data_IF_168522600451
#
_entry.id   IF_168522600451
#
_cell.length_a   1.000
_cell.length_b   1.000
_cell.length_c   1.000
_cell.angle_alpha   90.00
_cell.angle_beta   90.00
_cell.angle_gamma   90.00
#
_symmetry.space_group_name_H-M   'P 1'
#
loop_
_entity.id
_entity.type
_entity.pdbx_description
1 polymer ?
#
# COMPACT_ATOMS: atom_id res chain seq x y z
N UNK A 1 27.05 70.18 -3.85
CA UNK A 1 28.15 69.92 -4.46
C UNK A 1 28.72 68.65 -4.34
N UNK A 2 29.41 67.42 -4.97
CA UNK A 2 30.20 66.40 -5.23
C UNK A 2 31.24 66.52 -4.38
N UNK A 3 32.06 65.65 -3.50
CA UNK A 3 33.45 64.85 -3.39
C UNK A 3 33.03 63.45 -2.14
N UNK A 4 33.09 62.52 -2.34
CA UNK A 4 34.41 61.33 -2.85
C UNK A 4 35.21 60.92 -1.64
N UNK A 5 35.15 59.53 -2.02
CA UNK A 5 36.23 58.96 -1.25
C UNK A 5 36.30 57.97 0.10
N UNK A 6 35.38 57.06 0.61
CA UNK A 6 36.42 56.07 0.53
C UNK A 6 37.79 55.78 1.62
N UNK A 7 37.86 54.35 2.16
CA UNK A 7 39.10 53.61 2.90
C UNK A 7 39.49 54.47 4.38
N UNK A 8 39.18 53.58 5.69
CA UNK A 8 40.31 53.12 6.42
C UNK A 8 39.93 52.00 7.26
N UNK A 9 39.81 50.67 7.26
CA UNK A 9 41.26 49.97 7.64
C UNK A 9 41.13 50.03 9.41
N UNK A 10 40.62 49.09 10.10
CA UNK A 10 41.09 48.92 11.30
C UNK A 10 40.59 47.74 11.48
N UNK A 11 41.50 46.99 11.23
CA UNK A 11 42.08 46.05 11.62
C UNK A 11 42.15 45.25 12.99
N UNK A 12 41.50 44.10 13.86
CA UNK A 12 42.18 44.45 14.79
C UNK A 12 41.23 42.79 15.93
N UNK A 13 41.03 41.91 15.16
CA UNK A 13 41.63 40.60 16.28
C UNK A 13 40.32 40.28 17.45
N UNK A 14 39.50 39.63 16.85
CA UNK A 14 38.92 38.40 17.97
C UNK A 14 39.29 37.19 17.78
N UNK A 15 40.38 36.55 18.61
CA UNK A 15 40.62 35.43 18.67
C UNK A 15 40.00 34.25 18.78
N UNK A 16 40.15 32.89 18.33
CA UNK A 16 40.31 31.74 18.37
C UNK A 16 38.47 30.95 19.26
N UNK A 17 38.30 29.95 18.15
CA UNK A 17 37.97 28.95 18.69
C UNK A 17 37.73 27.78 17.73
N UNK A 18 37.89 26.30 18.20
CA UNK A 18 38.39 25.21 17.56
C UNK A 18 37.62 24.86 16.35
N UNK A 19 37.79 24.09 15.12
CA UNK A 19 37.02 23.23 14.65
C UNK A 19 36.45 22.39 15.94
N UNK A 20 35.13 22.67 15.97
CA UNK A 20 34.23 21.51 16.54
C UNK A 20 34.06 20.48 15.49
N UNK A 21 34.54 19.47 15.38
CA UNK A 21 34.37 18.19 14.60
C UNK A 21 32.85 18.21 15.13
N UNK A 22 32.22 17.98 14.05
CA UNK A 22 30.56 17.83 13.66
C UNK A 22 30.75 16.35 13.65
N UNK A 23 30.54 15.70 14.78
CA UNK A 23 30.87 14.15 14.30
C UNK A 23 29.52 13.96 14.25
N UNK A 24 28.78 13.70 12.46
CA UNK A 24 27.81 13.27 12.14
C UNK A 24 27.45 12.28 12.67
N UNK A 25 26.42 12.38 13.68
CA UNK A 25 25.23 11.52 13.69
C UNK A 25 25.30 10.49 12.59
N UNK A 26 25.37 9.18 12.27
CA UNK A 26 24.68 8.09 11.80
C UNK A 26 23.74 8.66 11.24
N UNK A 27 23.33 9.24 10.37
CA UNK A 27 22.00 9.41 9.83
C UNK A 27 21.33 7.76 9.68
N UNK A 28 20.50 7.47 10.92
CA UNK A 28 19.35 6.62 10.51
C UNK A 28 19.22 6.76 8.96
N UNK A 29 19.40 5.97 8.14
CA UNK A 29 18.21 5.77 6.88
C UNK A 29 17.42 4.83 7.56
N UNK A 30 15.92 5.43 7.79
CA UNK A 30 15.10 4.92 7.90
C UNK A 30 14.91 3.95 6.84
N UNK A 31 14.14 2.66 6.79
CA UNK A 31 14.25 1.38 5.80
C UNK A 31 13.79 2.02 4.80
N UNK A 32 14.21 2.27 3.93
CA UNK A 32 13.38 3.01 2.39
C UNK A 32 12.38 1.83 2.01
N UNK A 33 11.40 1.83 2.25
CA UNK A 33 10.22 1.20 1.67
C UNK A 33 9.84 1.31 1.05
N UNK A 34 11.04 0.89 -0.08
CA UNK A 34 11.18 0.72 -1.57
C UNK A 34 10.06 -0.45 -1.84
N UNK A 35 8.65 -0.10 -1.90
CA UNK A 35 7.32 -0.97 -2.39
C UNK A 35 7.93 -1.18 -3.74
N UNK A 36 7.94 -2.93 -3.95
CA UNK A 36 8.38 -3.72 -5.28
C UNK A 36 6.51 -4.05 -5.68
N UNK A 37 6.51 -4.61 -6.46
CA UNK A 37 5.06 -4.57 -7.02
C UNK A 37 4.74 -5.64 -5.85
N UNK A 38 5.52 -7.11 -5.74
CA UNK A 38 4.53 -7.96 -4.90
C UNK A 38 4.21 -7.13 -3.67
N UNK A 39 4.90 -6.68 -2.59
CA UNK A 39 4.71 -6.10 -1.61
C UNK A 39 3.43 -5.03 -1.71
N UNK A 40 3.09 -4.29 -2.62
CA UNK A 40 2.22 -3.37 -2.95
C UNK A 40 0.80 -4.17 -3.37
N UNK A 41 0.96 -5.60 -3.90
CA UNK A 41 -0.02 -6.22 -4.33
C UNK A 41 -0.75 -6.67 -3.09
N UNK A 42 0.06 -7.08 -2.38
CA UNK A 42 0.11 -8.11 -0.83
C UNK A 42 -0.34 -6.87 -0.20
N UNK A 43 -0.40 -5.94 0.26
CA UNK A 43 -0.72 -4.79 0.94
C UNK A 43 -2.40 -4.50 0.71
N UNK A 44 -2.49 -4.49 -0.68
CA UNK A 44 -3.85 -4.12 -1.40
C UNK A 44 -4.66 -5.66 -1.32
N UNK A 45 -4.50 -6.58 -1.16
CA UNK A 45 -4.74 -8.07 -1.31
C UNK A 45 -5.48 -8.15 0.26
N UNK A 46 -4.80 -7.87 1.43
CA UNK A 46 -4.71 -8.04 2.66
C UNK A 46 -5.83 -6.94 3.15
N UNK A 47 -5.59 -5.71 2.91
CA UNK A 47 -6.72 -4.92 3.01
C UNK A 47 -7.97 -5.08 2.74
N UNK A 48 -8.40 -5.92 1.12
CA UNK A 48 -9.01 -6.52 0.58
C UNK A 48 -9.77 -7.54 1.76
N UNK A 49 -9.07 -8.16 2.23
CA UNK A 49 -9.82 -9.33 3.07
C UNK A 49 -9.71 -8.89 4.46
N UNK A 50 -9.71 -8.25 5.08
CA UNK A 50 -9.88 -7.51 6.18
C UNK A 50 -10.93 -6.61 6.03
N UNK A 51 -11.38 -6.48 5.05
CA UNK A 51 -12.60 -5.36 4.37
C UNK A 51 -13.14 -6.42 4.41
N UNK A 52 -13.38 -7.49 3.67
CA UNK A 52 -14.21 -8.28 3.82
C UNK A 52 -14.62 -9.03 5.25
N UNK A 53 -13.93 -8.89 5.98
CA UNK A 53 -13.90 -9.82 6.95
C UNK A 53 -14.44 -9.01 8.25
N UNK A 54 -14.79 -7.25 7.73
CA UNK A 54 -15.74 -6.35 8.56
C UNK A 54 -17.06 -6.70 8.00
N UNK A 55 -16.94 -6.99 6.98
CA UNK A 55 -18.37 -7.36 6.16
C UNK A 55 -19.02 -8.08 6.70
N UNK A 56 -18.64 -9.14 6.76
CA UNK A 56 -18.92 -10.57 7.48
C UNK A 56 -19.31 -10.51 8.94
N UNK A 57 -18.80 -9.13 9.92
CA UNK A 57 -18.62 -9.52 11.01
C UNK A 57 -19.75 -8.40 11.42
N UNK A 58 -20.07 -7.39 10.78
CA UNK A 58 -21.39 -6.73 11.07
C UNK A 58 -22.88 -7.04 10.42
N UNK A 59 -23.74 -6.77 11.22
CA UNK A 59 -25.39 -7.19 10.58
C UNK A 59 -25.68 -6.74 8.70
N UNK A 60 -26.16 -7.32 8.48
CA UNK A 60 -26.85 -6.96 7.09
C UNK A 60 -27.65 -6.19 7.00
N UNK A 61 -27.02 -4.84 6.49
CA UNK A 61 -28.13 -3.68 6.78
C UNK A 61 -27.13 -2.80 5.85
N UNK A 62 -28.39 -1.76 5.05
CA UNK A 62 -27.65 -0.98 4.40
C UNK A 62 -26.87 0.18 5.07
N UNK A 63 -27.36 0.76 6.20
CA UNK A 63 -26.55 1.43 7.33
C UNK A 63 -25.21 0.95 7.70
N UNK A 64 -24.97 -0.21 7.78
CA UNK A 64 -23.85 -0.72 8.65
C UNK A 64 -22.64 -0.60 7.21
N UNK A 65 -23.59 -1.51 6.04
CA UNK A 65 -22.49 -1.90 4.90
C UNK A 65 -22.21 -0.99 3.69
N UNK A 66 -23.33 0.87 4.34
CA UNK A 66 -23.10 1.80 3.57
C UNK A 66 -21.51 2.24 3.49
N UNK A 67 -20.65 2.23 4.40
CA UNK A 67 -19.18 3.03 4.74
C UNK A 67 -17.84 1.58 4.13
N UNK A 68 -18.99 0.39 4.28
CA UNK A 68 -17.66 -0.66 3.96
C UNK A 68 -17.86 -0.88 2.54
N UNK A 69 -18.79 -0.08 1.31
CA UNK A 69 -19.00 -0.25 0.01
C UNK A 69 -18.17 0.96 -0.55
N UNK A 70 -18.72 2.11 0.72
CA UNK A 70 -17.02 3.10 -0.24
C UNK A 70 -16.29 2.90 0.06
N UNK A 71 -15.36 2.19 1.04
CA UNK A 71 -14.13 2.03 1.25
C UNK A 71 -13.75 0.74 0.19
N UNK A 72 -14.44 0.10 -0.22
CA UNK A 72 -14.51 -0.62 -1.01
C UNK A 72 -14.37 -0.74 -2.61
N UNK A 73 -15.08 0.54 -3.12
CA UNK A 73 -14.98 1.52 -4.13
C UNK A 73 -13.45 2.03 -3.86
N UNK A 74 -13.09 2.76 -3.53
CA UNK A 74 -12.01 3.38 -2.91
C UNK A 74 -10.84 2.60 -2.84
N UNK A 75 -10.52 1.04 -2.51
CA UNK A 75 -9.43 0.50 -2.96
C UNK A 75 -9.37 -0.18 -3.88
N UNK A 76 -10.83 -0.43 -4.64
CA UNK A 76 -10.27 -0.80 -6.30
C UNK A 76 -10.18 0.11 -7.06
N UNK A 77 -11.07 1.84 -6.52
CA UNK A 77 -10.25 2.70 -7.73
C UNK A 77 -8.79 2.70 -7.53
N UNK A 78 -8.18 2.73 -6.32
CA UNK A 78 -6.94 2.90 -6.13
C UNK A 78 -6.28 1.72 -6.78
N UNK A 79 -6.02 0.58 -6.54
CA UNK A 79 -5.65 -0.32 -7.25
C UNK A 79 -5.87 -0.30 -9.26
N UNK A 80 -6.88 0.20 -9.40
CA UNK A 80 -7.20 0.20 -11.10
C UNK A 80 -6.14 1.73 -11.52
N UNK A 81 -6.59 2.70 -10.42
CA UNK A 81 -5.12 3.66 -10.98
C UNK A 81 -3.87 3.41 -10.76
N UNK A 82 -3.13 2.78 -9.34
CA UNK A 82 -2.07 2.71 -9.46
C UNK A 82 -1.47 1.77 -10.32
N UNK A 83 -2.60 1.35 -11.25
CA UNK A 83 -1.77 -0.25 -11.78
C UNK A 83 -1.34 -1.48 -11.44
N UNK A 84 -1.96 -1.62 -9.84
CA UNK A 84 -1.45 -2.44 -8.97
C UNK A 84 -1.04 -4.16 -9.79
N UNK A 85 -2.10 -4.79 -10.13
CA UNK A 85 -2.46 -5.89 -10.79
C UNK A 85 -1.61 -6.15 -11.83
N UNK A 86 -1.92 -4.95 -12.89
CA UNK A 86 -0.76 -5.31 -14.10
C UNK A 86 0.78 -5.59 -13.46
N UNK A 87 1.20 -4.72 -12.69
CA UNK A 87 2.31 -4.44 -12.77
C UNK A 87 3.36 -6.08 -11.86
N UNK A 88 1.99 -6.24 -10.70
CA UNK A 88 2.32 -7.63 -10.44
C UNK A 88 2.40 -9.06 -10.97
N UNK A 89 1.29 -8.80 -12.08
CA UNK A 89 1.71 -9.85 -13.14
C UNK A 89 2.63 -9.97 -14.15
N UNK A 90 2.95 -8.17 -14.33
CA UNK A 90 4.47 -8.52 -15.04
C UNK A 90 5.37 -8.57 -14.58
N UNK A 91 5.72 -8.31 -13.15
CA UNK A 91 6.65 -8.95 -12.36
C UNK A 91 7.08 -10.18 -12.04
N UNK A 92 5.79 -11.13 -11.46
CA UNK A 92 5.69 -12.41 -11.84
C UNK A 92 6.21 -13.15 -12.79
N UNK A 93 5.93 -12.47 -14.30
CA UNK A 93 6.34 -13.00 -15.39
C UNK A 93 8.43 -12.57 -15.22
N UNK A 94 8.91 -11.71 -14.75
CA UNK A 94 9.92 -11.81 -15.01
C UNK A 94 11.02 -12.18 -13.87
N UNK A 95 10.28 -13.45 -13.12
CA UNK A 95 10.86 -14.23 -12.27
C UNK A 95 11.44 -15.05 -12.56
N UNK A 96 12.88 -15.66 -12.46
CA UNK A 96 13.43 -17.08 -12.46
C UNK A 96 12.60 -17.90 -11.67
N UNK A 97 12.43 -19.07 -11.89
CA UNK A 97 11.56 -20.27 -11.27
C UNK A 97 11.84 -20.23 -10.07
N UNK A 98 12.69 -19.96 -9.62
CA UNK A 98 13.08 -20.26 -7.16
C UNK A 98 12.52 -18.91 -6.93
N UNK A 99 12.70 -17.93 -7.44
CA UNK A 99 12.00 -16.36 -7.24
C UNK A 99 10.44 -16.52 -6.93
N UNK A 100 9.78 -17.26 -8.42
CA UNK A 100 8.63 -17.55 -8.49
C UNK A 100 8.03 -18.00 -7.44
N UNK A 101 8.63 -19.27 -7.07
CA UNK A 101 8.17 -20.07 -6.03
C UNK A 101 8.03 -19.39 -4.77
N UNK A 102 8.81 -18.52 -4.52
CA UNK A 102 8.76 -17.88 -3.03
C UNK A 102 7.79 -16.64 -3.10
N UNK A 103 7.56 -16.13 -4.24
CA UNK A 103 6.50 -15.24 -4.54
C UNK A 103 5.39 -15.75 -4.37
N UNK A 104 4.92 -16.92 -4.70
CA UNK A 104 4.03 -18.12 -5.01
C UNK A 104 3.52 -18.31 -3.56
N UNK A 105 4.24 -18.41 -2.41
CA UNK A 105 4.37 -19.11 -0.87
C UNK A 105 3.99 -17.92 -0.41
N UNK A 106 4.65 -16.56 -0.71
CA UNK A 106 4.15 -15.48 -0.01
C UNK A 106 2.63 -15.08 -0.29
N UNK A 107 2.07 -15.18 -1.65
CA UNK A 107 0.94 -14.87 -2.12
C UNK A 107 -0.55 -16.22 -1.55
N UNK A 108 0.40 -17.57 -1.45
CA UNK A 108 -0.47 -18.45 -0.35
C UNK A 108 -0.82 -17.94 1.03
N UNK A 109 0.15 -17.02 1.57
CA UNK A 109 0.19 -17.11 3.15
C UNK A 109 -0.86 -15.54 3.12
N UNK A 110 -0.32 -15.16 2.11
CA UNK A 110 -1.44 -13.64 2.49
C UNK A 110 -2.66 -14.01 2.66
N UNK A 111 -3.92 -13.03 3.61
CA UNK A 111 -4.78 -12.91 3.67
C UNK A 111 -5.81 -12.97 2.62
N UNK A 112 -5.59 -12.83 1.40
CA UNK A 112 -6.16 -12.85 0.61
C UNK A 112 -6.22 -14.54 0.22
N UNK A 113 -5.59 -15.05 -0.15
CA UNK A 113 -5.86 -16.48 -0.24
C UNK A 113 -6.32 -17.29 1.30
N UNK A 114 -5.89 -16.81 2.25
CA UNK A 114 -6.11 -17.90 3.69
C UNK A 114 -7.30 -17.50 4.09
N UNK A 115 -7.91 -16.22 3.36
CA UNK A 115 -9.64 -15.88 3.94
C UNK A 115 -10.08 -16.07 2.42
N UNK A 116 -10.05 -14.97 1.95
CA UNK A 116 -11.03 -14.40 0.59
C UNK A 116 -10.99 -15.86 -0.20
N UNK A 117 -10.16 -16.57 -0.48
CA UNK A 117 -10.52 -17.80 -1.12
C UNK A 117 -10.97 -18.58 -0.54
N UNK A 118 -11.43 -18.73 0.90
CA UNK A 118 -11.84 -20.00 1.58
C UNK A 118 -13.85 -19.27 1.41
N UNK A 119 -13.45 -17.91 1.87
CA UNK A 119 -14.79 -17.45 2.01
C UNK A 119 -15.62 -17.14 0.75
N UNK A 120 -15.56 -17.40 -0.69
CA UNK A 120 -15.78 -17.29 -1.76
C UNK A 120 -16.96 -18.60 -2.00
N UNK A 121 -16.91 -19.87 -1.32
CA UNK A 121 -17.15 -21.04 -1.29
C UNK A 121 -17.75 -21.31 0.24
N UNK A 122 -17.73 -20.58 1.37
CA UNK A 122 -18.69 -20.34 2.34
C UNK A 122 -20.09 -20.41 2.52
N UNK A 123 -20.44 -21.40 2.86
CA UNK A 123 -21.79 -21.24 3.08
C UNK A 123 -22.10 -20.02 4.12
N UNK A 124 -21.84 -19.56 4.91
CA UNK A 124 -22.18 -18.26 5.49
C UNK A 124 -21.80 -16.71 4.44
N UNK A 125 -21.05 -16.93 3.39
CA UNK A 125 -20.96 -15.93 2.63
C UNK A 125 -22.04 -16.12 1.76
N UNK A 126 -22.46 -17.33 1.29
CA UNK A 126 -24.06 -17.91 0.63
C UNK A 126 -25.07 -17.32 1.36
N UNK A 127 -25.12 -17.29 2.86
CA UNK A 127 -25.96 -17.14 3.58
C UNK A 127 -26.04 -15.30 3.55
N UNK A 128 -24.64 -14.79 3.16
CA UNK A 128 -24.72 -13.47 3.60
C UNK A 128 -25.41 -12.43 2.87
N UNK A 129 -25.14 -12.71 1.12
CA UNK A 129 -25.12 -12.12 0.11
C UNK A 129 -26.58 -12.44 -0.27
N UNK A 130 -27.37 -13.70 0.22
CA UNK A 130 -28.70 -13.70 0.11
C UNK A 130 -29.72 -12.33 0.63
N UNK A 131 -29.04 -12.06 2.23
CA UNK A 131 -29.68 -10.99 2.27
C UNK A 131 -29.13 -9.71 2.37
N UNK A 132 -28.49 -9.31 2.08
CA UNK A 132 -27.21 -8.29 1.04
C UNK A 132 -27.01 -8.37 0.24
N UNK A 133 -27.41 -7.83 -1.14
CA UNK A 133 -26.78 -7.70 -2.35
C UNK A 133 -25.38 -7.17 -2.80
N UNK A 134 -24.75 -6.12 -1.48
CA UNK A 134 -23.94 -5.35 -1.37
C UNK A 134 -22.74 -5.99 -1.13
N UNK A 135 -23.13 -7.64 -0.57
CA UNK A 135 -21.73 -8.62 0.08
C UNK A 135 -21.59 -9.38 -1.42
N UNK A 136 -22.30 -9.53 -2.27
CA UNK A 136 -21.53 -10.05 -3.45
C UNK A 136 -21.24 -8.87 -4.40
N UNK A 137 -21.48 -7.81 -4.20
CA UNK A 137 -21.15 -6.65 -5.02
C UNK A 137 -20.04 -6.11 -4.58
N UNK A 138 -19.51 -6.34 -3.55
CA UNK A 138 -17.89 -6.17 -3.02
C UNK A 138 -17.16 -7.37 -3.16
N UNK A 139 -17.46 -8.45 -3.16
CA UNK A 139 -16.92 -9.63 -3.57
C UNK A 139 -15.96 -9.86 -4.64
N UNK A 140 -17.37 -9.05 -5.94
CA UNK A 140 -16.90 -9.31 -7.17
C UNK A 140 -16.32 -7.80 -7.78
N UNK A 141 -16.62 -6.81 -7.41
CA UNK A 141 -15.31 -5.79 -7.34
C UNK A 141 -14.04 -6.07 -6.47
N UNK A 142 -13.68 -6.64 -5.59
CA UNK A 142 -12.53 -6.83 -5.57
C UNK A 142 -12.13 -7.92 -6.18
N UNK A 143 -12.86 -9.30 -6.72
CA UNK A 143 -12.32 -10.39 -7.59
C UNK A 143 -11.99 -9.38 -8.93
N UNK A 144 -12.76 -8.81 -9.51
CA UNK A 144 -12.35 -8.06 -10.88
C UNK A 144 -11.30 -6.92 -10.55
N UNK A 145 -11.03 -6.28 -9.61
CA UNK A 145 -9.57 -5.94 -9.25
C UNK A 145 -8.56 -6.00 -9.22
N UNK A 146 -8.70 -7.61 -8.36
CA UNK A 146 -7.17 -8.59 -8.33
C UNK A 146 -7.05 -9.67 -9.51
N UNK A 147 -8.15 -9.92 -10.22
CA UNK A 147 -7.64 -10.94 -11.58
C UNK A 147 -6.38 -10.68 -11.91
N UNK A 148 -5.56 -11.30 -12.03
CA UNK A 148 -4.46 -11.45 -13.01
C UNK A 148 -4.08 -12.15 -14.22
N UNK A 149 -4.99 -13.02 -14.72
CA UNK A 149 -5.48 -13.51 -15.48
C UNK A 149 -5.77 -12.66 -16.49
N UNK A 150 -6.39 -11.44 -16.41
CA UNK A 150 -6.77 -10.44 -17.60
C UNK A 150 -5.61 -9.82 -18.16
N UNK A 151 -4.24 -9.67 -17.38
CA UNK A 151 -3.09 -8.86 -17.85
C UNK A 151 -2.18 -9.86 -18.51
#
# INVERSE_FOLDING_TARGET
MRKLLFISFALLLTLGAAPAAQAQAPSTTAPTASSGPEQEFLTLADAAANLMKRLMAQPATATAEAPLQRECTALCQRAKAQRITPAYAQWLRSLRKEELRTAVQHLQASAFVQYLGKLQTAPEFEARYKRSPAAADMMLQILNAFDIERY
#
